data_IF_669377900530
#
_entry.id   IF_669377900530
#
_cell.length_a   1.000
_cell.length_b   1.000
_cell.length_c   1.000
_cell.angle_alpha   90.00
_cell.angle_beta   90.00
_cell.angle_gamma   90.00
#
_symmetry.space_group_name_H-M   'P 1'
#
loop_
_entity.id
_entity.type
_entity.pdbx_description
1 polymer ?
#
# COMPACT_ATOMS: atom_id res chain seq x y z
N UNK A 1 -11.35 -15.59 -12.08
CA UNK A 1 -10.83 -15.38 -10.58
C UNK A 1 -9.99 -16.33 -10.12
N UNK A 2 -9.12 -16.23 -9.09
CA UNK A 2 -8.02 -17.24 -8.66
C UNK A 2 -8.18 -17.21 -6.76
N UNK A 3 -7.76 -18.08 -6.47
CA UNK A 3 -8.10 -18.33 -5.06
C UNK A 3 -8.20 -17.04 -3.98
N UNK A 4 -7.51 -16.50 -4.21
CA UNK A 4 -7.21 -14.88 -3.39
C UNK A 4 -8.47 -13.93 -4.03
N UNK A 5 -9.49 -14.78 -4.80
CA UNK A 5 -10.24 -13.42 -5.07
C UNK A 5 -9.37 -12.15 -6.31
N UNK A 6 -8.63 -12.71 -6.85
CA UNK A 6 -7.82 -11.17 -8.68
C UNK A 6 -8.71 -11.59 -9.49
N UNK A 7 -9.09 -10.80 -10.31
CA UNK A 7 -9.56 -11.18 -11.41
C UNK A 7 -8.47 -11.96 -12.52
N UNK A 8 -8.82 -12.35 -13.64
CA UNK A 8 -8.47 -12.08 -14.83
C UNK A 8 -7.67 -10.92 -15.50
N UNK A 9 -6.49 -11.05 -15.73
CA UNK A 9 -5.34 -9.80 -15.72
C UNK A 9 -5.61 -9.50 -17.32
N UNK A 10 -6.31 -10.40 -18.23
CA UNK A 10 -6.12 -10.77 -19.89
C UNK A 10 -7.79 -9.43 -20.12
N UNK A 11 -8.60 -9.95 -18.59
CA UNK A 11 -9.96 -9.26 -19.18
C UNK A 11 -10.19 -7.63 -18.23
N UNK A 12 -9.93 -6.46 -18.93
CA UNK A 12 -9.81 -5.55 -17.72
C UNK A 12 -11.54 -5.29 -16.73
N UNK A 13 -12.59 -5.42 -17.84
CA UNK A 13 -13.60 -5.40 -17.02
C UNK A 13 -14.11 -6.23 -15.52
N UNK A 14 -13.20 -7.58 -15.72
CA UNK A 14 -12.83 -8.11 -14.75
C UNK A 14 -12.53 -7.93 -13.61
N UNK A 15 -12.06 -6.68 -13.45
CA UNK A 15 -12.14 -5.78 -12.16
C UNK A 15 -12.70 -4.35 -11.89
N UNK A 16 -14.22 -4.60 -12.62
CA UNK A 16 -15.32 -3.62 -12.40
C UNK A 16 -15.15 -2.24 -12.84
N UNK A 17 -16.01 -1.89 -12.16
CA UNK A 17 -15.77 0.26 -12.03
C UNK A 17 -14.70 0.68 -11.55
N UNK A 18 -13.63 0.74 -12.05
CA UNK A 18 -12.41 0.62 -11.43
C UNK A 18 -12.11 2.93 -11.60
N UNK A 19 -12.58 3.28 -12.37
CA UNK A 19 -12.45 4.64 -12.23
C UNK A 19 -13.22 5.34 -11.11
N UNK A 20 -14.44 4.89 -10.53
CA UNK A 20 -15.45 5.12 -9.27
C UNK A 20 -14.35 4.80 -7.94
N UNK A 21 -13.42 4.13 -8.21
CA UNK A 21 -12.59 3.27 -6.99
C UNK A 21 -11.96 4.88 -6.30
N UNK A 22 -12.28 4.49 -4.69
CA UNK A 22 -11.20 5.24 -3.99
C UNK A 22 -10.05 4.90 -4.01
N UNK A 23 -9.01 6.42 -3.28
CA UNK A 23 -7.62 5.68 -3.15
C UNK A 23 -7.42 4.56 -2.79
N UNK A 24 -7.93 4.33 -1.29
CA UNK A 24 -7.78 3.03 -0.16
C UNK A 24 -7.92 2.32 -0.88
N UNK A 25 -9.13 2.25 -1.66
CA UNK A 25 -9.54 0.68 -2.80
C UNK A 25 -8.08 0.26 -3.26
N UNK A 26 -7.56 1.30 -4.41
CA UNK A 26 -6.68 1.13 -5.10
C UNK A 26 -4.91 0.95 -4.15
N UNK A 27 -5.01 1.43 -2.83
CA UNK A 27 -4.03 0.81 -1.68
C UNK A 27 -4.08 -0.60 -1.68
N UNK A 28 -5.39 -0.76 -1.49
CA UNK A 28 -5.87 -1.65 -0.93
C UNK A 28 -5.38 -3.07 -2.15
N UNK A 29 -5.69 -3.00 -2.88
CA UNK A 29 -5.58 -3.28 -4.61
C UNK A 29 -4.05 -4.21 -4.26
N UNK A 30 -3.36 -3.00 -4.38
CA UNK A 30 -2.02 -3.35 -4.59
C UNK A 30 -1.19 -4.26 -3.33
N UNK A 31 -1.78 -3.62 -1.98
CA UNK A 31 -1.34 -4.29 -0.68
C UNK A 31 -1.82 -5.74 -0.50
N UNK A 32 -3.18 -6.36 -1.16
CA UNK A 32 -3.73 -8.00 -1.08
C UNK A 32 -2.75 -8.38 -1.43
N UNK A 33 -2.15 -8.10 -2.97
CA UNK A 33 -1.37 -8.75 -3.63
C UNK A 33 -0.26 -8.91 -3.43
N UNK A 34 0.71 -8.95 -1.77
CA UNK A 34 1.56 -9.41 -1.43
C UNK A 34 1.24 -10.26 -0.39
N UNK A 35 2.70 -11.53 -1.14
CA UNK A 35 2.37 -12.53 -0.48
C UNK A 35 3.02 -12.51 0.83
N UNK A 36 4.30 -11.48 1.82
CA UNK A 36 4.22 -11.88 2.97
C UNK A 36 2.64 -11.05 3.60
N UNK A 37 1.94 -10.39 3.27
CA UNK A 37 0.58 -9.98 3.87
C UNK A 37 -0.57 -11.13 3.75
N UNK A 38 -0.46 -11.91 2.90
CA UNK A 38 -1.01 -13.08 2.82
C UNK A 38 -0.48 -14.19 3.79
N UNK A 39 0.25 -14.60 3.77
CA UNK A 39 0.86 -14.96 4.61
C UNK A 39 0.50 -14.54 6.32
N UNK A 40 1.32 -13.08 6.37
CA UNK A 40 1.12 -12.84 8.03
C UNK A 40 -0.44 -12.74 7.99
N UNK A 41 -1.79 -12.68 7.41
CA UNK A 41 -3.04 -12.91 7.60
C UNK A 41 -3.23 -14.21 7.86
N UNK A 42 -2.76 -15.55 7.00
CA UNK A 42 -3.15 -16.62 7.21
C UNK A 42 -2.63 -16.55 8.61
N UNK A 43 -1.30 -17.08 8.86
CA UNK A 43 -0.76 -17.46 10.15
C UNK A 43 -1.33 -16.83 11.14
N UNK A 44 -1.65 -15.62 11.57
CA UNK A 44 -2.88 -15.27 12.58
C UNK A 44 -3.89 -15.59 12.51
N UNK A 45 -4.94 -15.88 11.51
CA UNK A 45 -6.16 -15.75 11.53
C UNK A 45 -6.41 -16.38 12.57
N UNK A 46 -6.33 -18.05 13.04
CA UNK A 46 -7.39 -18.83 13.69
C UNK A 46 -6.29 -18.38 15.15
N UNK A 47 -5.94 -17.36 15.59
CA UNK A 47 -5.30 -16.96 16.76
C UNK A 47 -6.13 -16.00 17.26
N UNK A 48 -6.46 -15.16 15.97
CA UNK A 48 -7.03 -14.19 15.70
C UNK A 48 -8.65 -14.70 16.51
N UNK A 49 -9.57 -15.49 15.71
CA UNK A 49 -10.97 -15.94 15.91
C UNK A 49 -10.74 -16.79 17.01
N UNK A 50 -9.93 -17.49 17.71
CA UNK A 50 -9.76 -17.99 19.29
C UNK A 50 -9.89 -16.81 20.40
N UNK A 51 -9.28 -15.54 19.86
CA UNK A 51 -9.13 -14.36 21.18
C UNK A 51 -10.72 -13.87 20.65
N UNK A 52 -11.17 -13.88 19.66
CA UNK A 52 -12.42 -12.89 19.23
C UNK A 52 -13.76 -13.53 20.16
N UNK A 53 -13.21 -15.35 19.86
CA UNK A 53 -14.30 -16.14 20.79
C UNK A 53 -14.13 -16.26 22.37
N UNK A 54 -13.05 -16.28 23.07
CA UNK A 54 -13.03 -15.76 24.31
C UNK A 54 -13.05 -14.38 24.80
N UNK A 55 -13.09 -13.25 24.19
CA UNK A 55 -13.13 -11.86 24.30
C UNK A 55 -14.61 -11.58 24.60
N UNK A 56 -15.52 -12.72 23.92
CA UNK A 56 -17.55 -12.79 23.37
C UNK A 56 -17.38 -13.14 25.03
N UNK A 57 -17.16 -14.78 25.06
CA UNK A 57 -17.51 -15.11 26.14
C UNK A 57 -17.09 -14.42 27.55
N UNK A 58 -16.53 -13.92 27.81
CA UNK A 58 -15.50 -13.15 29.00
C UNK A 58 -16.59 -12.02 28.78
N UNK A 59 -17.19 -11.07 28.25
CA UNK A 59 -17.50 -9.92 28.27
C UNK A 59 -19.34 -9.89 27.63
N UNK A 60 -19.75 -11.44 27.63
CA UNK A 60 -20.89 -11.67 27.68
C UNK A 60 -21.77 -11.18 28.60
N UNK A 61 -21.60 -10.75 29.63
CA UNK A 61 -22.27 -10.25 30.75
C UNK A 61 -21.95 -9.12 31.57
N UNK A 62 -21.18 -8.07 30.56
CA UNK A 62 -21.21 -6.81 30.56
C UNK A 62 -22.05 -5.86 29.57
N UNK A 63 -22.22 -4.78 30.27
CA UNK A 63 -23.41 -4.22 28.99
C UNK A 63 -22.54 -3.55 27.78
N UNK A 64 -21.16 -4.22 27.71
CA UNK A 64 -20.90 -3.65 26.28
C UNK A 64 -21.24 -4.53 24.86
N UNK A 65 -21.78 -3.47 23.81
CA UNK A 65 -22.19 -4.79 22.51
C UNK A 65 -21.06 -4.98 21.85
N UNK A 66 -21.42 -5.89 21.62
CA UNK A 66 -20.18 -6.43 20.64
C UNK A 66 -20.90 -6.39 19.68
N UNK A 67 -20.58 -6.69 18.40
CA UNK A 67 -20.98 -7.17 17.30
C UNK A 67 -21.28 -8.74 17.23
N UNK A 68 -21.93 -9.27 16.12
CA UNK A 68 -21.81 -10.35 15.81
C UNK A 68 -20.38 -11.14 15.77
N UNK A 69 -19.99 -12.03 16.14
CA UNK A 69 -19.00 -13.01 16.21
C UNK A 69 -19.38 -13.45 14.19
N UNK A 70 -18.00 -12.84 13.93
CA UNK A 70 -17.74 -12.94 12.55
C UNK A 70 -17.45 -14.36 11.92
N UNK A 71 -18.08 -15.46 11.27
CA UNK A 71 -17.49 -16.53 10.80
C UNK A 71 -15.78 -16.40 10.83
N UNK A 72 -14.66 -17.26 10.59
CA UNK A 72 -13.76 -17.63 10.02
C UNK A 72 -13.88 -17.37 8.28
N UNK A 73 -14.10 -16.48 7.95
CA UNK A 73 -13.65 -16.48 6.63
C UNK A 73 -15.12 -15.23 6.04
N UNK A 74 -15.40 -14.41 7.02
CA UNK A 74 -16.04 -13.47 6.92
C UNK A 74 -15.45 -12.35 6.52
N UNK A 75 -15.91 -11.98 4.92
CA UNK A 75 -15.00 -10.62 4.60
C UNK A 75 -14.34 -9.58 5.16
N UNK A 76 -15.35 -9.15 6.24
CA UNK A 76 -15.35 -8.47 7.40
C UNK A 76 -14.60 -8.67 8.82
N UNK A 77 -14.34 -9.89 8.96
CA UNK A 77 -13.40 -10.40 10.12
C UNK A 77 -12.07 -10.51 9.84
N UNK A 78 -11.28 -9.12 10.85
CA UNK A 78 -10.02 -8.98 10.37
C UNK A 78 -8.82 -9.32 11.12
N UNK A 79 -7.68 -9.09 11.26
CA UNK A 79 -6.64 -10.48 11.64
C UNK A 79 -5.62 -9.17 11.94
N UNK A 80 -5.82 -9.02 13.83
CA UNK A 80 -4.43 -8.29 14.00
C UNK A 80 -3.44 -9.23 14.03
N UNK A 81 -2.42 -8.28 13.26
CA UNK A 81 -1.20 -9.59 12.87
C UNK A 81 -0.08 -8.61 13.97
N UNK A 82 1.14 -8.92 14.62
CA UNK A 82 2.16 -8.24 14.44
C UNK A 82 3.32 -7.34 14.22
N UNK A 83 2.67 -5.90 14.33
CA UNK A 83 3.79 -4.76 13.21
C UNK A 83 2.80 -4.87 11.91
N UNK A 84 1.23 -5.24 11.80
CA UNK A 84 1.01 -5.31 10.74
C UNK A 84 0.48 -3.54 10.70
N UNK A 85 0.18 -2.72 11.56
CA UNK A 85 0.41 -1.58 11.57
C UNK A 85 1.60 -0.06 10.77
N UNK A 86 2.61 -1.24 11.35
CA UNK A 86 3.96 -0.37 10.76
C UNK A 86 4.50 -1.00 9.43
N UNK A 87 4.07 -1.92 9.51
CA UNK A 87 4.25 -2.61 7.98
C UNK A 87 3.70 -2.32 7.01
N UNK A 88 2.09 -2.66 7.15
CA UNK A 88 1.27 -2.16 5.96
C UNK A 88 0.20 -1.05 6.54
N UNK A 89 0.43 -0.28 7.22
CA UNK A 89 -0.27 0.62 7.74
C UNK A 89 -1.92 0.49 8.25
N UNK A 90 -2.33 -0.91 8.55
CA UNK A 90 -3.60 -1.16 8.86
C UNK A 90 -3.40 -1.33 10.13
N UNK A 91 -4.42 -1.09 11.23
CA UNK A 91 -4.31 -1.64 12.37
C UNK A 91 -4.60 -3.25 12.70
N UNK A 92 -5.36 -3.47 12.15
CA UNK A 92 -5.49 -5.49 11.89
C UNK A 92 -5.82 -5.45 9.94
N UNK A 93 -5.27 -6.82 9.48
CA UNK A 93 -5.29 -7.18 8.23
C UNK A 93 -6.98 -7.45 7.93
N UNK A 94 -7.34 -6.47 6.27
CA UNK A 94 -8.45 -6.95 5.90
C UNK A 94 -8.42 -8.16 5.37
N UNK A 95 -9.83 -9.38 4.82
CA UNK A 95 -9.43 -10.25 4.40
C UNK A 95 -8.96 -10.55 2.98
N UNK A 96 -7.85 -10.64 2.85
CA UNK A 96 -6.51 -10.41 1.13
C UNK A 96 -7.68 -10.68 -0.03
N UNK A 97 -8.49 -11.89 0.36
CA UNK A 97 -9.52 -12.23 -1.06
C UNK A 97 -10.22 -11.47 -1.15
N UNK A 98 -10.80 -10.52 -0.71
CA UNK A 98 -11.90 -9.60 -1.04
C UNK A 98 -11.22 -7.91 -1.43
N UNK A 99 -11.88 -7.64 -2.45
CA UNK A 99 -11.02 -6.08 -2.72
C UNK A 99 -12.09 -5.14 -2.70
N UNK A 100 -13.58 -5.52 -2.49
CA UNK A 100 -14.64 -4.39 -2.08
C UNK A 100 -14.93 -4.42 -0.75
N UNK A 101 -13.79 -4.13 0.41
CA UNK A 101 -14.09 -3.88 1.79
C UNK A 101 -14.71 -2.68 1.96
N UNK A 102 -15.27 -2.03 2.78
CA UNK A 102 -16.16 -1.35 3.56
C UNK A 102 -14.63 -0.08 3.28
N UNK A 103 -14.69 0.49 2.83
CA UNK A 103 -14.08 2.34 2.78
C UNK A 103 -12.95 2.75 4.63
N UNK A 104 -13.74 2.26 5.59
CA UNK A 104 -13.50 2.50 6.98
C UNK A 104 -12.73 1.00 7.16
N UNK A 105 -12.61 0.01 6.66
CA UNK A 105 -11.99 -1.23 6.82
C UNK A 105 -10.34 -1.34 6.34
N UNK A 106 -10.38 -0.69 5.33
CA UNK A 106 -9.29 -0.66 4.35
C UNK A 106 -8.66 1.26 4.52
N UNK A 107 -9.15 1.62 5.36
CA UNK A 107 -8.30 3.01 6.09
C UNK A 107 -7.42 3.09 6.63
N UNK A 108 -5.99 3.06 5.94
CA UNK A 108 -4.41 3.16 6.68
C UNK A 108 -4.45 4.03 7.81
N UNK A 109 -3.60 3.42 9.30
CA UNK A 109 -3.69 4.25 10.25
C UNK A 109 -2.75 5.61 9.57
N UNK A 110 -1.89 5.62 9.06
CA UNK A 110 -1.37 6.70 8.52
C UNK A 110 -2.27 8.02 8.21
N UNK A 111 -3.15 7.56 7.45
CA UNK A 111 -4.07 8.82 7.02
C UNK A 111 -5.32 8.93 8.02
N UNK A 112 -5.38 8.01 9.16
CA UNK A 112 -6.26 9.08 9.86
C UNK A 112 -5.24 10.24 11.08
N UNK A 113 -4.32 10.09 10.79
CA UNK A 113 -3.31 11.33 11.01
C UNK A 113 -3.44 12.64 10.05
N UNK A 114 -4.76 12.41 9.26
CA UNK A 114 -4.68 13.57 8.33
C UNK A 114 -5.88 14.67 9.10
N UNK A 115 -5.94 14.30 10.09
CA UNK A 115 -6.67 15.34 11.26
C UNK A 115 -5.52 15.68 12.54
N UNK A 116 -5.77 16.78 12.88
CA UNK A 116 -4.40 16.45 14.17
C UNK A 116 -3.31 17.83 13.99
N UNK A 117 -3.32 18.92 14.33
CA UNK A 117 -2.63 20.45 13.96
C UNK A 117 -1.33 20.63 15.04
N UNK A 118 -0.65 21.69 14.65
CA UNK A 118 0.60 22.12 14.96
C UNK A 118 1.04 22.15 16.44
N UNK A 119 2.17 21.85 16.84
CA UNK A 119 2.91 21.93 18.37
C UNK A 119 3.41 23.30 18.71
N UNK A 120 2.78 23.99 18.92
CA UNK A 120 3.60 25.36 19.68
C UNK A 120 3.31 24.97 21.09
N UNK A 121 4.59 24.51 22.16
CA UNK A 121 4.60 24.97 23.63
C UNK A 121 4.38 26.14 24.41
N UNK A 122 2.90 26.26 24.40
CA UNK A 122 2.58 27.04 25.68
C UNK A 122 0.70 27.29 25.59
N UNK A 123 0.32 26.84 26.25
CA UNK A 123 -1.44 26.77 26.38
C UNK A 123 -1.72 24.84 25.50
N UNK A 124 -2.65 24.36 27.14
CA UNK A 124 -3.77 23.43 26.47
C UNK A 124 -3.34 22.07 27.42
N UNK A 125 -3.60 21.78 28.46
CA UNK A 125 -4.21 20.76 28.70
C UNK A 125 -5.31 19.72 27.83
N UNK A 126 -5.23 18.47 27.14
CA UNK A 126 -5.97 17.85 26.82
C UNK A 126 -6.23 17.64 25.24
N UNK A 127 -5.36 18.40 24.27
CA UNK A 127 -5.38 18.18 22.88
C UNK A 127 -3.59 17.65 22.54
N UNK A 128 -3.38 16.76 22.11
CA UNK A 128 -2.37 16.60 21.15
C UNK A 128 -2.26 17.15 19.56
N UNK A 129 -1.16 17.39 19.32
CA UNK A 129 -1.33 18.53 18.37
C UNK A 129 0.00 17.76 17.10
N UNK A 130 -0.46 17.98 15.88
CA UNK A 130 -0.11 17.28 14.63
C UNK A 130 0.56 17.79 13.53
N UNK A 131 1.67 17.77 12.77
CA UNK A 131 1.79 18.39 11.52
C UNK A 131 1.86 17.26 10.53
N UNK A 132 1.25 17.80 9.34
CA UNK A 132 0.86 17.65 8.12
C UNK A 132 2.00 17.73 7.54
N UNK A 133 3.04 16.51 7.56
CA UNK A 133 4.04 16.38 6.24
C UNK A 133 4.21 15.41 5.21
N UNK A 134 4.06 16.19 4.36
CA UNK A 134 4.17 15.55 2.49
C UNK A 134 5.24 15.01 1.93
N UNK A 135 5.22 14.14 1.17
CA UNK A 135 6.31 13.37 0.96
C UNK A 135 7.11 14.23 0.30
N UNK A 136 8.40 13.70 1.29
CA UNK A 136 9.50 14.78 0.73
C UNK A 136 10.18 16.14 1.83
N UNK A 137 8.84 16.41 2.60
CA UNK A 137 9.13 16.88 3.88
C UNK A 137 9.07 16.25 4.65
N UNK A 138 10.28 17.04 6.30
CA UNK A 138 10.19 16.34 6.72
C UNK A 138 10.38 17.24 8.24
N UNK A 139 9.64 17.27 9.23
CA UNK A 139 9.36 18.30 10.17
C UNK A 139 10.73 17.56 11.38
N UNK A 140 11.27 18.79 12.11
CA UNK A 140 12.40 18.49 13.26
C UNK A 140 12.08 19.14 14.34
N UNK A 141 11.38 18.82 15.30
CA UNK A 141 11.12 19.98 16.59
C UNK A 141 11.75 19.75 17.27
N UNK A 142 12.63 21.07 18.24
CA UNK A 142 13.41 21.46 18.57
C UNK A 142 13.31 22.20 19.91
N UNK A 143 13.76 21.45 20.77
CA UNK A 143 13.87 21.87 22.64
C UNK A 143 14.50 23.17 22.67
N UNK A 144 13.53 23.86 23.15
CA UNK A 144 13.50 25.15 23.01
C UNK A 144 14.56 25.46 24.92
N UNK A 145 14.50 24.81 25.55
CA UNK A 145 15.68 24.87 26.89
C UNK A 145 16.80 24.45 26.35
N UNK A 146 17.04 23.89 25.14
CA UNK A 146 18.85 23.78 25.01
C UNK A 146 19.04 24.52 24.04
N UNK A 147 20.87 24.50 24.01
CA UNK A 147 21.30 25.24 23.01
C UNK A 147 20.97 24.98 21.31
N UNK A 148 20.48 26.07 20.75
CA UNK A 148 19.76 25.79 19.50
C UNK A 148 21.14 25.69 18.64
N UNK A 149 22.30 25.87 18.55
CA UNK A 149 23.51 25.65 17.52
C UNK A 149 23.94 23.74 17.51
N UNK A 150 23.49 23.51 18.79
CA UNK A 150 24.12 21.89 18.91
C UNK A 150 22.66 21.50 17.86
N UNK A 151 21.29 22.30 18.03
CA UNK A 151 20.28 21.15 18.08
C UNK A 151 20.09 21.29 16.01
N UNK A 152 20.68 22.27 15.79
CA UNK A 152 20.88 22.95 14.30
C UNK A 152 21.42 22.20 13.55
N UNK A 153 22.97 21.90 14.43
CA UNK A 153 23.51 21.07 13.77
C UNK A 153 23.16 19.52 13.33
N UNK A 154 22.98 18.98 14.27
CA UNK A 154 22.61 17.42 14.29
C UNK A 154 21.01 17.83 13.01
N UNK A 155 20.11 18.59 12.91
CA UNK A 155 18.95 18.87 12.51
C UNK A 155 19.92 18.61 10.78
N UNK A 156 20.42 19.27 10.23
CA UNK A 156 21.31 19.76 8.94
C UNK A 156 22.04 18.54 8.72
N UNK A 157 22.39 17.50 9.88
CA UNK A 157 23.09 16.38 9.67
C UNK A 157 22.07 15.48 9.08
N UNK A 158 21.18 15.43 9.23
CA UNK A 158 20.01 14.27 9.43
C UNK A 158 19.30 14.28 8.13
N UNK A 159 18.92 15.92 7.72
CA UNK A 159 18.36 16.25 6.40
C UNK A 159 19.27 16.03 5.18
N UNK A 160 21.00 16.47 5.58
CA UNK A 160 21.98 15.76 4.44
C UNK A 160 21.54 13.88 4.36
N UNK A 161 21.78 13.71 5.17
CA UNK A 161 21.42 12.15 5.42
C UNK A 161 20.64 11.62 4.64
N UNK A 162 19.23 12.17 4.61
CA UNK A 162 17.85 11.86 3.75
C UNK A 162 18.03 12.05 2.34
N UNK A 163 18.75 13.47 2.29
CA UNK A 163 19.14 13.84 0.95
C UNK A 163 19.87 13.36 0.13
N UNK A 164 20.85 12.63 1.14
CA UNK A 164 21.93 11.59 0.06
C UNK A 164 21.49 10.31 0.02
N UNK A 165 20.62 9.71 1.19
CA UNK A 165 19.91 8.43 0.70
C UNK A 165 19.05 8.02 -0.57
N UNK A 166 18.11 9.28 -0.41
CA UNK A 166 17.48 9.86 -1.65
C UNK A 166 17.89 10.00 -3.11
N UNK A 167 19.55 11.12 -3.05
CA UNK A 167 20.23 11.07 -4.01
C UNK A 167 21.21 10.18 -4.48
N UNK A 168 21.51 9.20 -3.74
CA UNK A 168 22.43 7.94 -4.11
C UNK A 168 21.68 6.86 -4.98
N UNK A 169 20.35 7.11 -5.06
CA UNK A 169 19.42 6.01 -5.87
C UNK A 169 19.49 6.92 -6.90
N UNK A 170 19.90 7.86 -7.22
CA UNK A 170 19.93 8.66 -8.90
C UNK A 170 18.68 8.98 -9.49
N UNK A 171 17.83 9.37 -8.67
CA UNK A 171 16.46 10.26 -8.93
C UNK A 171 15.82 10.67 -7.84
N UNK A 172 15.87 12.02 -8.12
CA UNK A 172 14.52 12.97 -7.84
C UNK A 172 13.20 12.54 -8.07
N UNK A 173 13.09 11.10 -7.88
CA UNK A 173 11.45 10.22 -8.22
C UNK A 173 10.54 11.30 -7.56
N UNK A 174 10.18 12.28 -8.78
CA UNK A 174 8.59 12.90 -8.73
C UNK A 174 8.26 11.71 -9.05
N UNK A 175 7.56 10.84 -8.30
CA UNK A 175 6.70 9.78 -8.22
C UNK A 175 5.47 10.61 -8.62
N UNK A 176 5.51 10.97 -9.88
CA UNK A 176 4.34 10.91 -10.58
C UNK A 176 2.78 10.39 -10.06
N UNK A 177 2.35 10.35 -9.56
CA UNK A 177 1.11 9.53 -9.04
C UNK A 177 0.55 8.78 -10.28
N UNK A 178 0.75 7.36 -10.48
CA UNK A 178 0.32 7.27 -11.67
C UNK A 178 -1.01 7.67 -11.23
N UNK A 179 -1.67 7.47 -13.15
CA UNK A 179 -3.04 8.44 -13.33
C UNK A 179 -4.03 6.93 -12.99
N UNK A 180 -5.30 6.96 -12.58
CA UNK A 180 -6.13 6.06 -12.62
C UNK A 180 -6.02 4.95 -13.72
N UNK A 181 -5.86 5.36 -14.55
CA UNK A 181 -5.81 4.44 -16.18
C UNK A 181 -4.52 3.56 -16.04
N UNK A 182 -3.33 4.45 -15.59
CA UNK A 182 -2.11 3.50 -15.33
C UNK A 182 -2.24 2.51 -14.05
N UNK A 183 -3.04 2.92 -12.80
CA UNK A 183 -2.95 1.83 -12.22
C UNK A 183 -3.47 0.46 -12.11
N UNK A 184 -5.16 0.81 -12.91
CA UNK A 184 -5.61 -0.52 -14.02
C UNK A 184 -4.77 -1.57 -14.56
N UNK A 185 -3.51 -0.83 -15.71
CA UNK A 185 -2.64 -1.26 -16.42
C UNK A 185 -1.58 -2.35 -15.50
N UNK A 186 -1.46 -1.13 -14.31
CA UNK A 186 -0.09 -1.91 -13.39
C UNK A 186 -0.85 -3.31 -12.35
N UNK A 187 -1.82 -2.73 -11.89
CA UNK A 187 -2.77 -4.26 -11.24
C UNK A 187 -2.63 -5.39 -12.21
N UNK A 188 -3.04 -5.11 -13.17
CA UNK A 188 -2.68 -6.18 -14.40
C UNK A 188 -2.01 -6.68 -14.86
N UNK A 189 -0.41 -5.98 -14.63
CA UNK A 189 0.80 -5.93 -15.15
C UNK A 189 1.55 -7.26 -13.64
N UNK A 190 0.61 -6.82 -12.34
CA UNK A 190 0.87 -7.36 -11.57
C UNK A 190 0.47 -9.09 -11.38
N UNK A 191 -0.77 -8.87 -12.18
CA UNK A 191 -1.63 -10.31 -11.93
C UNK A 191 -1.23 -11.17 -13.55
N UNK A 192 -0.99 -10.60 -14.15
CA UNK A 192 -0.05 -11.79 -15.13
C UNK A 192 1.37 -11.95 -14.44
N UNK A 193 2.06 -11.69 -14.23
CA UNK A 193 3.07 -11.90 -13.58
C UNK A 193 3.05 -13.03 -12.06
N UNK A 194 2.01 -12.94 -11.86
CA UNK A 194 1.62 -13.82 -10.60
C UNK A 194 1.47 -15.34 -11.24
N UNK A 195 0.71 -15.15 -12.63
CA UNK A 195 0.18 -16.21 -13.40
C UNK A 195 1.15 -17.05 -14.62
N UNK A 196 1.98 -16.33 -15.06
CA UNK A 196 3.34 -16.44 -15.35
C UNK A 196 4.54 -16.63 -14.48
N UNK A 197 4.73 -17.44 -13.36
CA UNK A 197 5.86 -17.01 -12.91
C UNK A 197 7.17 -17.75 -13.68
N UNK A 198 7.07 -18.35 -14.28
CA UNK A 198 8.26 -19.74 -15.22
C UNK A 198 8.61 -18.53 -16.31
N UNK A 199 7.87 -17.64 -17.18
CA UNK A 199 8.13 -16.94 -18.21
C UNK A 199 8.99 -16.39 -17.93
N UNK A 200 10.13 -15.98 -19.38
CA UNK A 200 10.95 -15.83 -19.65
C UNK A 200 10.18 -14.46 -19.78
N UNK A 201 11.56 -12.84 -19.71
CA UNK A 201 10.53 -11.39 -19.85
C UNK A 201 10.39 -11.18 -21.02
N UNK A 202 11.16 -11.96 -22.05
CA UNK A 202 10.74 -11.86 -23.83
C UNK A 202 8.95 -12.32 -23.63
N UNK A 203 8.55 -13.63 -23.37
CA UNK A 203 7.30 -14.05 -23.22
C UNK A 203 6.37 -13.30 -22.53
N UNK A 204 6.68 -12.81 -21.30
CA UNK A 204 6.16 -11.75 -20.43
C UNK A 204 6.03 -10.37 -21.04
N UNK A 205 6.71 -9.79 -21.58
CA UNK A 205 6.58 -8.85 -22.51
C UNK A 205 5.81 -9.29 -23.67
N UNK A 206 5.41 -9.88 -25.05
CA UNK A 206 4.69 -10.23 -25.78
C UNK A 206 3.33 -10.68 -25.23
N UNK A 207 3.27 -10.82 -24.17
CA UNK A 207 2.22 -11.15 -23.44
C UNK A 207 0.88 -10.11 -23.29
N UNK A 208 2.23 -9.18 -21.99
CA UNK A 208 1.96 -7.84 -22.58
C UNK A 208 1.46 -6.77 -23.19
N UNK A 209 2.05 -6.76 -24.44
CA UNK A 209 2.14 -6.33 -25.48
C UNK A 209 0.92 -6.85 -26.07
N UNK A 210 0.32 -7.72 -26.55
CA UNK A 210 -0.79 -8.45 -26.99
C UNK A 210 -2.28 -7.65 -26.31
N UNK A 211 -2.15 -7.97 -24.68
CA UNK A 211 -2.98 -6.86 -23.90
C UNK A 211 -2.87 -5.32 -24.32
N UNK A 212 -2.52 -4.84 -24.61
CA UNK A 212 -2.17 -3.36 -24.64
C UNK A 212 -1.45 -2.88 -23.21
N UNK A 213 -0.92 -3.69 -22.48
CA UNK A 213 -0.43 -2.81 -21.24
C UNK A 213 0.95 -2.55 -21.47
N UNK A 214 1.90 -3.03 -22.71
CA UNK A 214 3.34 -2.24 -22.92
C UNK A 214 2.96 -1.69 -24.19
N UNK A 215 3.62 -0.51 -24.71
CA UNK A 215 3.25 0.22 -25.93
C UNK A 215 4.63 -0.48 -26.91
N UNK A 216 4.41 0.06 -27.84
CA UNK A 216 5.61 0.26 -28.73
C UNK A 216 6.91 1.30 -29.04
N UNK A 217 7.93 0.68 -28.85
CA UNK A 217 9.19 1.52 -28.89
C UNK A 217 9.11 2.29 -30.21
N UNK A 218 9.36 3.76 -30.40
CA UNK A 218 10.13 4.11 -31.54
C UNK A 218 11.72 3.82 -32.03
N UNK A 219 11.40 3.25 -33.15
CA UNK A 219 12.66 2.65 -33.79
C UNK A 219 13.63 4.01 -34.11
N UNK A 220 14.91 3.74 -33.61
CA UNK A 220 16.24 4.91 -33.64
C UNK A 220 16.15 5.30 -35.19
N UNK A 221 16.10 4.29 -36.09
CA UNK A 221 15.83 4.37 -37.55
C UNK A 221 14.80 4.52 -38.35
N UNK A 222 13.61 5.63 -37.29
CA UNK A 222 12.52 5.60 -37.66
C UNK A 222 10.99 4.39 -37.75
N UNK A 223 10.28 4.30 -37.68
CA UNK A 223 9.05 4.05 -37.53
C UNK A 223 8.88 3.12 -36.02
N UNK A 224 8.23 2.47 -35.68
CA UNK A 224 7.87 1.67 -34.40
C UNK A 224 7.95 0.16 -34.73
N UNK A 225 8.26 -0.15 -33.41
CA UNK A 225 9.22 -1.91 -33.32
C UNK A 225 8.61 -2.74 -31.80
N UNK A 226 8.26 -3.70 -32.28
CA UNK A 226 8.02 -4.33 -30.70
C UNK A 226 8.57 -3.70 -29.68
N UNK A 227 8.24 -4.03 -27.94
CA UNK A 227 8.82 -3.65 -27.35
C UNK A 227 9.99 -4.81 -26.92
N UNK A 228 11.45 -4.24 -26.31
CA UNK A 228 12.07 -4.95 -26.00
C UNK A 228 11.71 -5.80 -24.62
N UNK A 229 12.63 -6.81 -24.20
CA UNK A 229 12.12 -8.00 -23.12
C UNK A 229 11.94 -7.03 -21.74
N UNK A 230 12.78 -6.10 -21.76
CA UNK A 230 13.36 -4.93 -20.55
C UNK A 230 12.00 -3.91 -20.54
N UNK A 231 11.26 -3.73 -21.38
CA UNK A 231 9.97 -3.07 -21.12
C UNK A 231 9.33 -3.59 -20.07
N UNK A 232 8.87 -5.40 -20.44
CA UNK A 232 7.78 -5.83 -19.34
C UNK A 232 8.02 -5.75 -17.89
N UNK A 233 10.10 -6.19 -18.04
CA UNK A 233 10.35 -5.88 -16.57
C UNK A 233 10.50 -4.55 -15.92
N UNK A 234 10.77 -3.20 -16.27
CA UNK A 234 10.35 -2.30 -16.32
C UNK A 234 9.15 -1.99 -15.84
N UNK A 235 7.96 -2.13 -16.34
CA UNK A 235 6.66 -1.57 -15.93
C UNK A 235 6.17 -3.29 -14.99
N UNK A 236 6.80 -4.14 -14.99
CA UNK A 236 6.78 -4.88 -13.38
C UNK A 236 7.34 -3.87 -12.19
N UNK A 237 8.48 -3.95 -12.28
CA UNK A 237 9.09 -3.02 -11.35
C UNK A 237 8.40 -2.14 -10.77
N UNK A 238 7.83 -1.04 -11.33
CA UNK A 238 6.98 0.27 -11.18
C UNK A 238 6.14 -0.45 -10.67
N UNK A 239 4.97 -1.21 -11.36
CA UNK A 239 3.92 -2.16 -10.40
C UNK A 239 4.47 -2.65 -9.42
N UNK A 240 5.45 -3.28 -9.45
CA UNK A 240 5.39 -3.71 -8.18
C UNK A 240 6.07 -2.68 -6.70
N UNK A 241 6.81 -1.48 -6.97
CA UNK A 241 7.17 -0.54 -6.11
C UNK A 241 5.69 -0.14 -5.60
N UNK A 242 4.32 -0.26 -6.60
CA UNK A 242 3.20 0.59 -5.28
C UNK A 242 2.87 -0.53 -4.90
N UNK A 243 2.77 -1.48 -4.90
CA UNK A 243 2.50 -3.05 -3.25
C UNK A 243 3.35 -2.32 -1.66
N UNK A 244 4.44 -1.56 -2.14
CA UNK A 244 5.14 -0.80 -1.01
C UNK A 244 4.42 0.19 -0.39
N UNK A 245 4.99 0.94 -1.78
CA UNK A 245 4.46 2.69 -1.49
C UNK A 245 3.71 3.23 -2.58
N UNK A 246 2.35 3.24 -2.16
CA UNK A 246 1.26 3.82 -2.97
C UNK A 246 1.10 4.98 -2.41
#
# INVERSE_FOLDING_TARGET
MNDWGIPDWTDPLAYGDTEGWHLWRWRWEFYRRREDLRKDYMENLEQAYRNDLWLRDKLKDTKIIFGQVKELGDRSFKVPAPGCDEKYGYPALPHPAYGDHPIVDICPIRDRDEDVGLVSGEWFDDGIGTIGIQPNEMAIVFKLDKPLSAQLKAAKEELSRQQRVRSSEGRTVRKTRPSPADRLAYLRILDARADMPEAKWREFTDALFAHGLVDRRKDPAGGYCAPPPQAGRDRWESANDLRFDF
#
